data_IF_807993935239
#
_entry.id   IF_807993935239
#
_cell.length_a   1.000
_cell.length_b   1.000
_cell.length_c   1.000
_cell.angle_alpha   90.00
_cell.angle_beta   90.00
_cell.angle_gamma   90.00
#
_symmetry.space_group_name_H-M   'P 1'
#
loop_
_entity.id
_entity.type
_entity.pdbx_description
1 polymer ?
#
# COMPACT_ATOMS: atom_id res chain seq x y z
N UNK A 1 -10.11 -17.16 -10.14
CA UNK A 1 -9.55 -16.62 -11.48
C UNK A 1 -10.45 -16.55 -12.69
N UNK A 2 -10.01 -15.24 -13.48
CA UNK A 2 -10.87 -15.13 -14.54
C UNK A 2 -10.19 -15.75 -15.94
N UNK A 3 -10.77 -16.21 -16.79
CA UNK A 3 -10.83 -16.51 -18.09
C UNK A 3 -9.14 -15.46 -18.53
N UNK A 4 -8.22 -15.95 -18.88
CA UNK A 4 -7.14 -15.49 -19.73
C UNK A 4 -6.73 -14.35 -18.96
N UNK A 5 -7.15 -13.93 -16.88
CA UNK A 5 -6.56 -13.21 -16.33
C UNK A 5 -5.57 -13.76 -15.20
N UNK A 6 -5.23 -12.79 -14.29
CA UNK A 6 -4.86 -13.45 -13.33
C UNK A 6 -5.33 -13.80 -12.23
N UNK A 7 -5.19 -14.75 -10.97
CA UNK A 7 -5.88 -14.97 -10.06
C UNK A 7 -5.19 -13.89 -8.90
N UNK A 8 -6.06 -13.65 -7.42
CA UNK A 8 -4.99 -12.93 -6.58
C UNK A 8 -3.97 -13.58 -6.34
N UNK A 9 -3.37 -14.28 -6.05
CA UNK A 9 -2.06 -15.09 -5.94
C UNK A 9 -1.14 -14.53 -6.68
N UNK A 10 -1.48 -14.71 -7.98
CA UNK A 10 -0.86 -14.15 -8.99
C UNK A 10 -0.54 -12.88 -9.23
N UNK A 11 -1.20 -12.29 -8.98
CA UNK A 11 -1.41 -10.68 -8.80
C UNK A 11 -0.24 -10.42 -7.55
N UNK A 12 -0.56 -11.27 -6.37
CA UNK A 12 0.56 -11.17 -5.02
C UNK A 12 2.17 -11.49 -5.50
N UNK A 13 1.90 -12.51 -5.93
CA UNK A 13 3.49 -12.81 -6.62
C UNK A 13 4.17 -11.92 -7.32
N UNK A 14 3.16 -11.01 -8.32
CA UNK A 14 3.77 -10.22 -9.19
C UNK A 14 3.90 -8.80 -8.50
N UNK A 15 3.09 -8.18 -7.47
CA UNK A 15 3.35 -7.21 -6.57
C UNK A 15 4.74 -7.27 -5.76
N UNK A 16 5.01 -8.61 -5.39
CA UNK A 16 5.95 -9.14 -4.26
C UNK A 16 7.38 -8.65 -4.96
N UNK A 17 7.51 -9.22 -6.37
CA UNK A 17 8.98 -9.25 -7.06
C UNK A 17 8.68 -7.68 -7.54
N UNK A 18 7.70 -6.36 -7.77
CA UNK A 18 7.70 -5.51 -8.13
C UNK A 18 8.49 -4.66 -6.82
N UNK A 19 7.72 -4.77 -5.63
CA UNK A 19 8.20 -4.01 -4.41
C UNK A 19 9.59 -4.65 -3.66
N UNK A 20 9.80 -5.41 -4.21
CA UNK A 20 11.55 -6.40 -4.00
C UNK A 20 12.54 -5.36 -4.77
N UNK A 21 11.65 -5.16 -5.94
CA UNK A 21 12.85 -3.67 -7.03
C UNK A 21 12.65 -3.15 -6.05
N UNK A 22 11.88 -2.27 -6.05
CA UNK A 22 11.77 -1.39 -5.41
C UNK A 22 12.45 -0.70 -4.11
N UNK A 23 12.56 -1.65 -3.29
CA UNK A 23 13.12 -1.92 -1.93
C UNK A 23 14.89 -2.04 -1.70
N UNK A 24 15.08 -2.75 -3.38
CA UNK A 24 16.38 -3.26 -3.44
C UNK A 24 17.38 -1.90 -3.97
N UNK A 25 16.19 -1.09 -5.07
CA UNK A 25 16.87 0.29 -5.07
C UNK A 25 17.45 1.51 -3.99
N UNK A 26 16.80 1.30 -3.06
CA UNK A 26 17.03 1.79 -2.03
C UNK A 26 16.40 3.42 -1.72
N UNK A 27 16.30 4.05 -0.85
CA UNK A 27 16.06 5.09 -0.33
C UNK A 27 14.86 5.00 1.07
N UNK A 28 14.86 6.24 1.75
CA UNK A 28 14.73 6.20 3.05
C UNK A 28 13.09 6.41 3.00
N UNK A 29 12.50 7.31 2.15
CA UNK A 29 11.03 7.66 1.81
C UNK A 29 10.64 7.01 0.58
N UNK A 30 9.90 6.16 0.59
CA UNK A 30 9.23 5.81 -1.17
C UNK A 30 7.83 5.45 -1.50
N UNK A 31 7.40 6.48 -2.15
CA UNK A 31 6.00 7.05 -2.55
C UNK A 31 5.67 5.48 -4.04
N UNK A 32 4.60 5.20 -3.49
CA UNK A 32 4.31 4.08 -4.66
C UNK A 32 2.48 4.57 -5.31
N UNK A 33 2.84 4.99 -6.31
CA UNK A 33 1.21 4.95 -6.42
C UNK A 33 0.93 3.58 -7.67
N UNK A 34 -0.28 3.29 -6.97
CA UNK A 34 -0.96 2.13 -7.30
C UNK A 34 -2.58 1.82 -7.71
N UNK A 35 -3.17 1.11 -7.63
CA UNK A 35 -4.33 0.72 -7.65
C UNK A 35 -4.52 -0.35 -6.39
N UNK A 36 -6.24 -0.17 -6.00
CA UNK A 36 -6.71 -0.94 -4.48
C UNK A 36 -6.75 -2.28 -4.68
N UNK A 37 -6.48 -2.89 -5.93
CA UNK A 37 -5.79 -4.56 -6.03
C UNK A 37 -4.77 -4.64 -5.78
N UNK A 38 -4.14 -3.85 -6.37
CA UNK A 38 -2.45 -4.14 -6.08
C UNK A 38 -1.58 -3.73 -4.68
N UNK A 39 -2.40 -2.81 -4.43
CA UNK A 39 -2.35 -2.20 -2.51
C UNK A 39 -2.44 -3.68 -1.46
N UNK A 40 -3.88 -3.62 -1.99
CA UNK A 40 -4.28 -5.03 -1.25
C UNK A 40 -3.51 -6.71 -1.65
N UNK A 41 -2.88 -6.47 -2.37
CA UNK A 41 -1.89 -7.51 -3.06
C UNK A 41 0.06 -7.56 -2.32
N UNK A 42 0.01 -5.94 -2.05
CA UNK A 42 1.04 -5.75 -1.28
C UNK A 42 0.95 -6.37 0.36
N UNK A 43 0.23 -5.41 0.87
CA UNK A 43 -0.26 -5.28 2.42
C UNK A 43 -0.31 -7.36 2.26
N UNK A 44 -0.81 -7.88 1.54
CA UNK A 44 -1.38 -9.47 1.76
C UNK A 44 0.56 -9.84 1.78
N UNK A 45 1.10 -9.21 1.00
CA UNK A 45 2.45 -9.81 0.94
C UNK A 45 3.62 -9.97 2.56
N UNK A 46 3.36 -8.12 2.40
CA UNK A 46 3.77 -7.81 3.85
C UNK A 46 3.97 -8.51 5.25
N UNK A 47 2.62 -8.74 5.38
CA UNK A 47 1.89 -9.26 6.57
C UNK A 47 1.50 -10.50 6.80
N UNK A 48 1.86 -11.54 5.23
CA UNK A 48 2.12 -12.91 5.08
C UNK A 48 0.53 -13.10 5.31
N UNK A 49 -0.42 -11.97 4.94
CA UNK A 49 -2.04 -12.59 5.30
C UNK A 49 -2.53 -13.56 4.15
N UNK A 50 -3.60 -14.21 4.86
CA UNK A 50 -4.74 -14.79 4.18
C UNK A 50 -5.39 -13.69 2.51
N UNK A 51 -5.29 -14.25 1.77
CA UNK A 51 -6.04 -13.21 0.66
C UNK A 51 -7.28 -13.16 1.20
N UNK A 52 -7.95 -13.81 2.16
CA UNK A 52 -9.25 -13.70 2.57
C UNK A 52 -9.51 -12.20 3.40
N UNK A 53 -8.42 -11.99 3.84
CA UNK A 53 -7.97 -11.01 4.96
C UNK A 53 -7.71 -9.76 4.02
N UNK A 54 -7.14 -9.89 3.16
CA UNK A 54 -6.81 -8.71 2.05
C UNK A 54 -8.39 -7.85 1.64
N UNK A 55 -9.50 -8.87 0.87
CA UNK A 55 -10.71 -7.83 1.03
C UNK A 55 -11.42 -7.55 1.88
N UNK A 56 -11.14 -7.84 3.45
CA UNK A 56 -11.52 -6.94 4.29
C UNK A 56 -10.74 -5.48 4.91
N UNK A 57 -9.54 -5.17 3.60
CA UNK A 57 -8.72 -4.12 4.03
C UNK A 57 -9.49 -2.90 2.74
N UNK A 58 -10.12 -2.16 3.28
CA UNK A 58 -11.02 -0.93 2.52
C UNK A 58 -9.53 -0.40 2.02
N UNK A 59 -9.69 -0.06 0.43
CA UNK A 59 -9.11 1.28 -0.56
C UNK A 59 -9.80 1.88 -0.94
N UNK A 60 -9.75 3.28 -0.75
CA UNK A 60 -10.71 4.32 -1.13
C UNK A 60 -9.68 5.14 -2.13
N UNK A 61 -10.55 5.58 -3.01
CA UNK A 61 -9.76 6.52 -4.06
C UNK A 61 -8.69 7.67 -3.55
N UNK A 62 -7.70 7.96 -4.36
CA UNK A 62 -6.60 9.01 -3.15
C UNK A 62 -6.23 8.74 -2.14
N UNK A 63 -6.56 7.47 -1.53
CA UNK A 63 -6.33 7.27 -0.08
C UNK A 63 -4.83 6.79 0.48
N UNK A 64 -4.46 7.22 1.11
CA UNK A 64 -2.83 6.78 1.63
C UNK A 64 -2.73 5.48 2.14
N UNK A 65 -1.50 4.76 2.40
CA UNK A 65 -1.31 3.62 3.29
C UNK A 65 0.33 3.62 3.44
N UNK A 66 0.74 3.71 4.74
CA UNK A 66 2.13 3.83 5.28
C UNK A 66 2.75 2.44 5.81
N UNK A 67 3.97 1.85 5.67
CA UNK A 67 4.18 0.77 5.92
C UNK A 67 5.71 1.03 6.51
N UNK A 68 6.01 0.97 7.96
CA UNK A 68 7.57 1.40 8.28
C UNK A 68 8.41 0.29 7.89
N UNK A 69 9.55 -0.23 7.14
CA UNK A 69 10.15 -1.22 7.61
C UNK A 69 11.53 -1.03 8.28
N UNK A 70 11.30 -1.82 8.73
CA UNK A 70 12.89 -1.79 9.66
C UNK A 70 13.54 -2.90 10.46
N UNK A 71 14.59 -3.34 10.08
CA UNK A 71 15.51 -4.63 9.49
C UNK A 71 14.21 -5.33 9.41
N UNK A 72 13.89 -6.68 10.26
CA UNK A 72 13.04 -7.98 10.00
C UNK A 72 11.47 -7.67 10.29
N UNK A 73 10.96 -6.71 10.24
CA UNK A 73 9.53 -6.31 10.43
C UNK A 73 8.99 -5.41 9.67
N UNK A 74 8.03 -5.21 8.81
CA UNK A 74 7.29 -4.68 8.51
C UNK A 74 5.51 -4.12 9.98
N UNK A 75 5.93 -2.85 9.71
CA UNK A 75 5.00 -2.16 10.78
C UNK A 75 3.71 -1.15 10.26
N UNK A 76 2.22 -1.17 10.08
CA UNK A 76 1.69 -0.52 9.41
C UNK A 76 1.58 0.80 9.80
N UNK A 77 1.69 1.77 9.48
CA UNK A 77 1.75 3.19 10.57
C UNK A 77 0.21 3.44 10.21
N UNK A 78 -0.58 3.45 9.00
CA UNK A 78 -1.98 4.05 8.60
C UNK A 78 -2.60 3.23 7.45
N UNK A 79 -3.46 3.06 7.58
CA UNK A 79 -4.16 2.45 6.10
C UNK A 79 -5.21 3.85 5.94
N UNK A 80 -5.59 3.66 4.59
CA UNK A 80 -6.87 4.49 3.91
C UNK A 80 -6.75 5.91 4.57
N UNK A 81 -6.08 6.33 4.64
CA UNK A 81 -5.95 7.88 5.00
C UNK A 81 -6.12 8.72 3.80
N UNK A 82 -7.49 9.73 3.73
CA UNK A 82 -8.24 10.01 3.01
C UNK A 82 -8.58 11.76 3.77
N UNK A 83 -7.50 11.90 5.02
CA UNK A 83 -7.62 13.27 5.64
C UNK A 83 -7.53 14.83 4.67
N UNK A 84 -6.33 14.34 3.82
CA UNK A 84 -6.17 15.25 2.77
C UNK A 84 -7.34 15.86 1.83
N UNK A 85 -8.17 14.99 1.27
CA UNK A 85 -9.18 15.04 0.52
C UNK A 85 -10.04 15.85 0.98
N UNK A 86 -10.28 16.27 2.56
CA UNK A 86 -11.26 17.35 3.65
C UNK A 86 -10.87 18.32 4.33
N UNK A 87 -9.37 18.68 3.49
CA UNK A 87 -9.11 19.84 3.85
C UNK A 87 -9.52 21.27 2.46
N UNK A 88 -10.26 21.83 3.13
CA UNK A 88 -10.90 23.01 2.60
C UNK A 88 -9.78 23.69 2.02
N UNK A 89 -8.47 24.10 2.50
CA UNK A 89 -7.38 25.16 2.18
C UNK A 89 -6.01 23.96 2.25
N UNK A 90 -6.02 23.94 1.01
CA UNK A 90 -4.70 23.23 0.09
C UNK A 90 -3.33 23.57 0.96
N UNK A 91 -3.01 24.52 1.04
CA UNK A 91 -2.13 25.28 1.81
C UNK A 91 -1.83 24.45 3.19
N UNK A 92 -2.69 23.57 3.66
CA UNK A 92 -2.94 23.03 5.23
C UNK A 92 -2.24 22.00 4.87
N UNK A 93 -2.85 21.37 4.05
CA UNK A 93 -2.55 20.17 3.68
C UNK A 93 -1.04 19.68 4.05
N UNK A 94 -0.39 20.32 3.99
CA UNK A 94 1.53 20.32 3.67
C UNK A 94 1.42 20.26 5.24
N UNK A 95 0.73 20.24 6.15
CA UNK A 95 1.22 20.54 7.81
C UNK A 95 0.56 19.47 8.48
N UNK A 96 -0.52 18.26 7.32
CA UNK A 96 -0.70 17.32 7.86
C UNK A 96 0.31 16.17 8.24
N UNK A 97 -0.28 15.62 9.29
CA UNK A 97 1.17 14.24 10.07
C UNK A 97 1.23 13.05 8.75
N UNK A 98 0.68 13.42 7.51
CA UNK A 98 0.74 12.01 6.80
C UNK A 98 2.31 11.81 6.05
N UNK A 99 3.28 12.88 6.54
CA UNK A 99 4.50 12.58 5.94
C UNK A 99 5.10 11.91 6.85
N UNK A 100 5.44 12.35 8.39
CA UNK A 100 6.18 12.36 9.29
C UNK A 100 7.11 11.08 9.12
#
# INVERSE_FOLDING_TARGET
>A
KIPGGESFVEVVERVNRGMKKILDDGGENVLVVAHGGSIRAALTGFFAMDASAAWRTRIDNCSLTSLELWRDRVMLSFTNDTLHLLVEDPDLVRNLPVLI
#
